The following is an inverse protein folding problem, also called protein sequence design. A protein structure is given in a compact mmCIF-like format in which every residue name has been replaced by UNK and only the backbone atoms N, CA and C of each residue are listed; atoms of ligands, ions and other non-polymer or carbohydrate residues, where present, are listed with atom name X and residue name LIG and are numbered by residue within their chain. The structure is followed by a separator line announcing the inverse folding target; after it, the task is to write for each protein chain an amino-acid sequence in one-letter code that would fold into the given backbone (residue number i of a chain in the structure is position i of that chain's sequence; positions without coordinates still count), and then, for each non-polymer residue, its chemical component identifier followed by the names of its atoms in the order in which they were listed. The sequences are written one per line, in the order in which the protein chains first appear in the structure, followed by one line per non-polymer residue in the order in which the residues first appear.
data_IF_038465190090
#
_entry.id   IF_038465190090
#
_cell.length_a   1.000
_cell.length_b   1.000
_cell.length_c   1.000
_cell.angle_alpha   90.00
_cell.angle_beta   90.00
_cell.angle_gamma   90.00
#
_symmetry.space_group_name_H-M   'P 1'
#
loop_
_entity.id
_entity.type
_entity.pdbx_description
1 polymer ?
#
# COMPACT_ATOMS: atom_id res chain seq x y z
N UNK A 1 28.22 30.35 47.06
CA UNK A 1 27.99 28.66 47.92
C UNK A 1 27.32 27.77 47.17
N UNK A 2 27.49 26.71 46.86
CA UNK A 2 26.81 25.63 45.53
C UNK A 2 25.41 25.08 45.67
N UNK A 3 24.62 25.76 45.01
CA UNK A 3 23.02 25.75 44.40
C UNK A 3 22.42 24.29 44.46
N UNK A 4 23.92 23.67 44.27
CA UNK A 4 23.53 22.23 44.29
C UNK A 4 23.16 21.44 45.41
N UNK A 5 23.96 21.67 46.77
CA UNK A 5 23.84 21.21 48.12
C UNK A 5 22.03 21.49 49.21
N UNK A 6 21.65 22.63 48.29
CA UNK A 6 20.50 22.86 48.74
C UNK A 6 19.26 21.99 48.43
N UNK A 7 19.16 21.81 46.88
CA UNK A 7 18.37 20.79 46.55
C UNK A 7 18.18 19.65 47.02
N UNK A 8 19.13 19.06 47.67
CA UNK A 8 18.82 17.66 48.45
C UNK A 8 17.94 17.86 49.87
N UNK A 9 18.35 18.98 50.10
CA UNK A 9 17.66 18.86 51.38
C UNK A 9 15.91 19.80 51.64
N UNK A 10 15.72 20.02 50.25
CA UNK A 10 14.16 20.29 50.17
C UNK A 10 12.66 19.46 50.28
N UNK A 11 11.97 19.58 50.85
CA UNK A 11 10.52 18.71 50.94
C UNK A 11 9.76 18.72 49.07
N UNK A 12 9.29 17.96 48.71
CA UNK A 12 8.92 17.44 47.45
C UNK A 12 8.42 18.46 46.72
N UNK A 13 7.64 19.17 47.89
CA UNK A 13 6.62 20.44 47.39
C UNK A 13 7.42 21.36 47.01
N UNK A 14 8.64 21.99 47.91
CA UNK A 14 9.70 23.50 47.15
C UNK A 14 10.49 22.60 46.07
N UNK A 15 10.81 21.77 45.97
CA UNK A 15 11.59 21.58 44.54
C UNK A 15 10.95 21.35 43.42
N UNK A 16 9.29 21.33 43.90
CA UNK A 16 8.30 21.12 42.57
C UNK A 16 8.01 22.89 42.22
N UNK A 17 7.07 23.67 42.99
CA UNK A 17 7.64 25.25 42.95
C UNK A 17 9.02 25.46 42.61
N UNK A 18 10.53 25.01 42.80
CA UNK A 18 11.82 25.46 42.35
C UNK A 18 11.21 25.04 40.57
N UNK A 19 11.38 24.33 40.26
CA UNK A 19 10.90 23.65 38.45
C UNK A 19 10.17 24.59 38.05
N UNK A 20 9.28 24.95 38.48
CA UNK A 20 8.10 25.72 37.77
C UNK A 20 8.26 27.18 38.02
N UNK A 21 9.23 27.94 38.85
CA UNK A 21 9.71 28.99 38.35
C UNK A 21 11.16 29.08 38.21
N UNK A 22 11.58 27.74 37.74
CA UNK A 22 12.51 28.19 36.23
C UNK A 22 12.69 27.46 35.32
N UNK A 23 11.08 27.45 34.60
CA UNK A 23 10.77 26.76 33.39
C UNK A 23 11.43 27.18 31.89
N UNK A 24 12.55 28.22 32.29
CA UNK A 24 13.16 28.67 31.48
C UNK A 24 14.85 27.97 30.85
N UNK A 25 14.80 27.23 32.62
CA UNK A 25 16.13 26.61 32.87
C UNK A 25 15.60 24.94 32.15
N UNK A 26 15.02 24.44 32.41
CA UNK A 26 13.97 23.13 31.86
C UNK A 26 14.46 23.12 30.67
N UNK A 27 14.07 24.47 29.38
CA UNK A 27 14.14 24.57 28.24
C UNK A 27 15.65 23.83 28.29
N UNK A 28 16.97 24.06 28.81
CA UNK A 28 18.14 23.51 28.25
C UNK A 28 18.44 22.23 29.01
N UNK A 29 17.84 21.11 29.81
CA UNK A 29 17.47 19.77 29.94
C UNK A 29 17.68 18.89 28.88
N UNK A 30 18.23 17.64 28.92
CA UNK A 30 18.17 16.78 27.74
C UNK A 30 16.70 16.28 27.93
N UNK A 31 16.50 15.89 26.54
CA UNK A 31 14.87 15.91 26.38
C UNK A 31 14.18 14.76 27.46
N UNK A 32 15.55 13.36 27.65
CA UNK A 32 14.93 12.64 28.30
C UNK A 32 14.57 12.32 30.01
N UNK A 33 15.50 13.33 30.39
CA UNK A 33 15.19 14.24 31.49
C UNK A 33 14.04 14.89 32.02
N UNK A 34 13.62 16.05 30.62
CA UNK A 34 12.23 16.17 31.00
C UNK A 34 11.15 15.91 30.77
N UNK A 35 11.46 15.03 29.97
CA UNK A 35 9.92 13.63 29.21
C UNK A 35 9.50 13.29 31.29
N UNK A 36 10.35 12.75 31.94
CA UNK A 36 10.34 11.85 33.02
C UNK A 36 9.76 12.67 34.58
N UNK A 37 10.04 13.79 33.90
CA UNK A 37 9.43 15.04 35.10
C UNK A 37 8.31 15.44 34.68
N UNK A 38 8.13 15.54 33.81
CA UNK A 38 6.49 15.79 33.01
C UNK A 38 5.08 14.45 33.13
N UNK A 39 6.60 13.28 33.10
CA UNK A 39 5.16 12.33 33.05
C UNK A 39 4.79 12.55 34.93
N UNK A 40 5.62 12.09 35.57
CA UNK A 40 5.20 12.28 36.80
C UNK A 40 4.55 13.77 37.75
N UNK A 41 4.55 15.17 36.71
CA UNK A 41 3.65 15.69 37.56
C UNK A 41 2.88 15.67 37.09
N UNK A 42 2.61 15.29 36.01
CA UNK A 42 1.27 14.66 34.95
C UNK A 42 -0.34 13.68 36.29
N UNK A 43 0.85 12.59 36.70
CA UNK A 43 0.29 12.10 37.54
C UNK A 43 0.04 11.76 38.76
N UNK A 44 0.76 13.15 39.29
CA UNK A 44 0.82 13.63 40.55
C UNK A 44 -0.23 14.84 40.96
N UNK A 45 -0.64 15.73 39.83
CA UNK A 45 -1.28 16.98 39.47
C UNK A 45 -2.66 16.35 38.99
N UNK A 46 -3.21 15.12 38.30
CA UNK A 46 -4.20 14.52 38.64
C UNK A 46 -5.12 13.89 39.31
N UNK A 47 -4.50 13.13 40.04
CA UNK A 47 -4.78 12.35 41.35
C UNK A 47 -5.30 13.22 42.78
N UNK A 48 -4.05 14.25 43.05
CA UNK A 48 -4.53 15.08 44.75
C UNK A 48 -5.83 15.77 44.64
N UNK A 49 -5.68 16.14 43.65
CA UNK A 49 -6.71 17.99 43.66
C UNK A 49 -7.93 17.80 42.68
N UNK A 50 -8.20 16.55 42.65
CA UNK A 50 -9.49 16.22 41.72
C UNK A 50 -10.53 15.89 42.58
N UNK A 51 -12.28 16.72 42.80
CA UNK A 51 -13.03 16.13 43.27
C UNK A 51 -13.61 14.69 42.53
N UNK A 52 -14.57 14.43 43.15
CA UNK A 52 -15.41 13.15 42.91
C UNK A 52 -15.51 13.31 41.45
N UNK A 53 -16.19 14.81 40.89
CA UNK A 53 -16.92 14.65 39.91
C UNK A 53 -15.72 15.32 38.26
N UNK A 54 -14.55 15.71 39.25
CA UNK A 54 -13.50 16.09 37.92
C UNK A 54 -12.65 14.85 37.68
N UNK A 55 -13.14 13.42 38.85
CA UNK A 55 -12.31 12.35 38.07
C UNK A 55 -13.01 11.15 37.59
N UNK A 56 -14.13 11.65 38.15
CA UNK A 56 -15.45 10.95 36.59
C UNK A 56 -15.25 11.77 35.01
N UNK A 57 -15.23 12.90 34.79
CA UNK A 57 -14.74 13.55 33.37
C UNK A 57 -13.33 13.27 33.21
N UNK A 58 -12.56 13.08 33.71
CA UNK A 58 -11.14 12.34 33.80
C UNK A 58 -10.90 10.92 33.19
N UNK A 59 -12.13 10.33 33.58
CA UNK A 59 -11.79 8.92 33.05
C UNK A 59 -12.87 8.40 32.19
N UNK A 60 -13.52 9.35 32.09
CA UNK A 60 -14.75 9.32 30.56
C UNK A 60 -13.96 9.82 29.41
N UNK A 61 -12.97 11.19 29.61
CA UNK A 61 -12.36 11.48 28.94
C UNK A 61 -10.81 10.25 28.30
N UNK A 62 -10.51 9.52 28.73
CA UNK A 62 -9.29 8.49 28.58
C UNK A 62 -10.15 7.32 27.97
N UNK A 63 -11.51 7.23 28.49
CA UNK A 63 -12.22 5.99 27.40
C UNK A 63 -12.44 6.33 26.43
N UNK A 64 -12.79 7.95 26.43
CA UNK A 64 -13.40 8.33 24.61
C UNK A 64 -12.15 8.29 23.99
N UNK A 65 -10.37 8.75 24.29
CA UNK A 65 -9.76 8.75 23.90
C UNK A 65 -9.23 7.45 23.55
N UNK A 66 -9.47 6.01 24.33
CA UNK A 66 -9.15 4.59 24.44
C UNK A 66 -9.48 4.34 23.26
N UNK A 67 -11.46 4.62 22.84
CA UNK A 67 -12.23 4.12 22.23
C UNK A 67 -11.67 4.51 20.77
N UNK A 68 -11.25 5.96 20.17
CA UNK A 68 -11.13 6.51 19.32
C UNK A 68 -9.50 5.85 18.76
N UNK A 69 -8.37 5.44 19.75
CA UNK A 69 -7.10 4.67 19.25
C UNK A 69 -7.90 3.22 18.80
N UNK A 70 -8.40 2.77 19.34
CA UNK A 70 -9.05 1.50 19.18
C UNK A 70 -9.67 1.52 18.13
N UNK A 71 -10.48 2.79 17.00
CA UNK A 71 -11.22 2.44 15.67
C UNK A 71 -10.36 3.03 14.75
N UNK A 72 -9.12 3.74 15.28
CA UNK A 72 -8.21 4.31 14.19
C UNK A 72 -7.03 2.68 13.86
N UNK A 73 -6.71 2.03 14.89
CA UNK A 73 -6.27 1.04 14.73
C UNK A 73 -6.70 -0.04 13.87
N UNK A 74 -8.28 0.06 13.85
CA UNK A 74 -8.75 -1.02 13.43
C UNK A 74 -8.93 -0.61 11.65
N UNK A 75 -9.28 0.53 11.68
CA UNK A 75 -9.01 1.46 9.86
C UNK A 75 -7.81 0.87 9.51
N UNK A 76 -6.85 1.20 10.42
CA UNK A 76 -5.24 0.85 9.49
C UNK A 76 -5.37 -0.29 9.08
N UNK A 77 -5.53 -1.19 10.16
CA UNK A 77 -5.54 -2.97 10.26
C UNK A 77 -6.30 -3.08 8.74
N UNK A 78 -7.41 -2.63 8.89
CA UNK A 78 -8.34 -3.13 7.95
C UNK A 78 -7.99 -2.52 6.05
N UNK A 79 -7.79 -1.39 5.93
CA UNK A 79 -6.63 -1.05 5.00
C UNK A 79 -5.92 -1.57 4.37
N UNK A 80 -4.52 -2.07 5.29
CA UNK A 80 -4.16 -3.07 5.15
C UNK A 80 -4.55 -5.07 4.69
N UNK A 81 -5.48 -4.80 5.27
CA UNK A 81 -5.66 -6.46 4.79
C UNK A 81 -6.46 -6.10 3.22
N UNK A 82 -6.83 -4.93 3.30
CA UNK A 82 -7.84 -4.60 1.63
C UNK A 82 -6.68 -4.79 0.42
N UNK A 83 -5.20 -3.81 0.87
CA UNK A 83 -4.25 -3.74 0.35
C UNK A 83 -3.94 -5.00 -0.01
N UNK A 84 -3.57 -5.99 0.74
CA UNK A 84 -3.23 -7.10 0.78
C UNK A 84 -3.78 -8.34 0.00
N UNK A 85 -5.45 -7.88 0.35
CA UNK A 85 -6.14 -8.41 -0.95
C UNK A 85 -6.30 -8.63 -2.61
N UNK A 86 -5.79 -6.82 -2.35
CA UNK A 86 -6.00 -6.53 -3.68
C UNK A 86 -4.96 -6.79 -4.62
N UNK A 87 -3.49 -6.77 -4.24
CA UNK A 87 -2.45 -7.42 -4.45
C UNK A 87 -2.06 -8.51 -4.68
N UNK A 88 -3.20 -9.27 -3.48
CA UNK A 88 -3.04 -10.98 -4.12
C UNK A 88 -3.67 -11.41 -5.43
N UNK A 89 -4.94 -10.46 -5.53
CA UNK A 89 -5.89 -11.04 -6.54
C UNK A 89 -5.18 -10.52 -7.93
N UNK A 90 -4.38 -9.41 -7.90
CA UNK A 90 -3.51 -9.26 -9.05
C UNK A 90 -2.49 -9.90 -9.54
N UNK A 91 -1.56 -10.23 -8.15
CA UNK A 91 -0.62 -11.61 -8.56
C UNK A 91 -1.32 -12.91 -8.95
N UNK A 92 -2.19 -13.03 -8.84
CA UNK A 92 -3.30 -14.68 -9.27
C UNK A 92 -3.89 -14.03 -10.53
N UNK A 93 -4.32 -13.03 -10.54
CA UNK A 93 -5.32 -13.08 -11.58
C UNK A 93 -4.90 -12.21 -12.85
N UNK A 94 -3.72 -11.45 -12.95
CA UNK A 94 -3.14 -10.55 -14.03
C UNK A 94 -1.95 -11.85 -15.14
N UNK A 95 -1.25 -12.76 -14.18
CA UNK A 95 -0.84 -13.84 -15.04
C UNK A 95 -1.66 -15.12 -15.75
N UNK A 96 -2.84 -14.84 -15.13
CA UNK A 96 -3.41 -16.21 -16.00
C UNK A 96 -4.35 -15.27 -17.21
N UNK A 97 -4.72 -13.98 -16.93
CA UNK A 97 -5.59 -13.70 -17.55
C UNK A 97 -4.27 -12.98 -18.93
N UNK A 98 -3.38 -12.48 -18.42
CA UNK A 98 -2.49 -12.46 -19.78
C UNK A 98 -1.74 -13.35 -20.81
N UNK A 99 -1.89 -14.99 -19.79
CA UNK A 99 -1.89 -15.84 -20.38
C UNK A 99 -2.41 -16.66 -21.37
N UNK A 100 -4.15 -16.40 -21.33
CA UNK A 100 -5.17 -16.39 -21.73
C UNK A 100 -5.41 -16.27 -22.61
N UNK A 101 -5.16 -14.73 -22.77
CA UNK A 101 -5.07 -13.70 -23.91
C UNK A 101 -3.74 -13.94 -25.31
N UNK A 102 -2.41 -14.01 -24.65
CA UNK A 102 -1.66 -14.44 -25.19
C UNK A 102 -1.84 -15.53 -26.33
N UNK A 103 -2.27 -16.59 -25.22
CA UNK A 103 -2.37 -17.66 -26.45
C UNK A 103 -3.77 -18.02 -27.55
N UNK A 104 -4.61 -17.07 -27.16
CA UNK A 104 -5.63 -16.89 -27.87
C UNK A 104 -5.29 -16.01 -29.54
N UNK A 105 -4.78 -15.39 -29.05
CA UNK A 105 -3.82 -14.27 -29.87
C UNK A 105 -3.27 -15.13 -30.92
N UNK A 106 -2.36 -15.87 -30.17
CA UNK A 106 -0.97 -16.76 -31.05
C UNK A 106 -1.56 -17.86 -32.09
N UNK A 107 -2.55 -18.23 -31.24
CA UNK A 107 -3.58 -19.56 -31.66
C UNK A 107 -4.26 -19.20 -33.23
N UNK A 108 -5.13 -17.48 -32.85
CA UNK A 108 -5.55 -16.65 -34.51
C UNK A 108 -4.28 -16.34 -35.46
N UNK A 109 -3.22 -15.94 -35.13
CA UNK A 109 -2.08 -15.72 -35.81
C UNK A 109 -1.52 -16.87 -36.41
N UNK A 110 -1.07 -17.85 -35.85
CA UNK A 110 -1.11 -19.21 -36.32
C UNK A 110 -1.91 -19.70 -37.26
N UNK A 111 -2.91 -19.88 -37.26
CA UNK A 111 -3.74 -20.97 -37.86
C UNK A 111 -3.98 -19.66 -39.22
N UNK A 112 -3.85 -18.36 -39.18
CA UNK A 112 -4.07 -17.42 -40.15
C UNK A 112 -2.73 -17.38 -41.51
N UNK A 113 -1.52 -17.26 -40.78
CA UNK A 113 -0.29 -17.41 -41.03
C UNK A 113 -0.08 -19.43 -41.69
N UNK A 114 -0.27 -20.30 -40.84
CA UNK A 114 -1.10 -21.58 -41.48
C UNK A 114 -1.96 -21.41 -42.77
N UNK A 115 -3.03 -20.86 -42.67
CA UNK A 115 -4.05 -20.99 -43.82
C UNK A 115 -3.27 -20.35 -45.12
N UNK A 116 -2.87 -18.93 -44.82
CA UNK A 116 -1.91 -18.69 -45.98
C UNK A 116 -1.05 -19.51 -46.41
N UNK A 117 -0.45 -19.65 -45.60
CA UNK A 117 0.67 -20.68 -46.11
C UNK A 117 0.46 -21.87 -47.42
N UNK A 118 -0.52 -23.11 -46.66
CA UNK A 118 -1.55 -23.92 -46.85
C UNK A 118 -1.85 -23.34 -48.57
N UNK A 119 -2.86 -21.99 -48.59
CA UNK A 119 -3.61 -21.66 -49.85
C UNK A 119 -2.06 -21.44 -50.61
N UNK A 120 -0.97 -20.70 -50.78
CA UNK A 120 0.31 -20.06 -51.48
C UNK A 120 0.88 -21.88 -51.78
N UNK A 121 0.90 -22.92 -50.96
CA UNK A 121 1.58 -24.30 -51.66
C UNK A 121 0.50 -24.72 -52.16
N UNK A 122 -0.58 -24.61 -52.36
CA UNK A 122 -1.69 -25.31 -53.23
C UNK A 122 -1.22 -24.24 -54.55
N UNK A 123 -1.41 -22.82 -54.30
CA UNK A 123 -1.41 -22.22 -55.67
C UNK A 123 -0.25 -22.88 -56.72
N UNK A 124 0.93 -22.87 -55.80
CA UNK A 124 2.14 -23.37 -56.61
C UNK A 124 2.17 -24.39 -57.37
N UNK A 125 1.27 -25.24 -56.33
CA UNK A 125 1.12 -26.70 -57.47
C UNK A 125 0.30 -26.65 -58.11
N UNK A 126 -1.02 -26.34 -58.40
CA UNK A 126 -1.88 -25.89 -59.40
C UNK A 126 -1.09 -24.76 -60.73
N UNK A 127 -0.40 -23.85 -60.45
CA UNK A 127 0.31 -23.15 -61.56
C UNK A 127 1.91 -24.69 -61.97
N UNK A 128 2.40 -25.32 -61.18
CA UNK A 128 3.19 -26.54 -62.18
C UNK A 128 2.63 -26.75 -63.16
N UNK A 129 1.22 -27.40 -62.95
CA UNK A 129 0.46 -28.03 -63.94
C UNK A 129 -0.21 -27.28 -64.97
N UNK A 130 -0.12 -26.05 -64.70
CA UNK A 130 -0.49 -25.27 -65.85
C UNK A 130 -1.93 -25.11 -65.77
N UNK A 131 -2.34 -24.83 -64.72
CA UNK A 131 -4.28 -24.40 -64.39
C UNK A 131 -4.05 -22.85 -64.43
N UNK A 132 -5.23 -22.28 -65.29
CA UNK A 132 -5.20 -20.89 -65.27
C UNK A 132 -5.21 -19.93 -64.15
N UNK A 133 -4.68 -18.68 -64.38
CA UNK A 133 -4.48 -18.55 -63.10
C UNK A 133 -5.79 -17.38 -62.29
N UNK A 134 -6.79 -17.64 -63.32
CA UNK A 134 -7.91 -16.69 -62.53
C UNK A 134 -8.73 -18.23 -61.95
N UNK A 135 -8.46 -19.25 -62.45
CA UNK A 135 -9.10 -20.67 -61.84
C UNK A 135 -8.04 -21.02 -60.40
N UNK A 136 -6.67 -20.83 -60.28
CA UNK A 136 -6.54 -20.66 -58.97
C UNK A 136 -6.49 -20.24 -58.06
N UNK A 137 -7.20 -18.43 -58.22
CA UNK A 137 -7.24 -17.27 -57.54
C UNK A 137 -9.07 -17.98 -56.76
N UNK A 138 -10.01 -18.93 -57.51
CA UNK A 138 -11.30 -19.55 -57.11
C UNK A 138 -10.72 -20.71 -56.31
N UNK A 139 -9.86 -21.60 -56.46
CA UNK A 139 -9.98 -22.31 -55.97
C UNK A 139 -8.87 -22.37 -54.44
N UNK A 140 -8.36 -21.16 -54.38
CA UNK A 140 -7.11 -21.19 -53.50
C UNK A 140 -7.61 -20.00 -52.55
N UNK A 141 -8.59 -18.46 -53.00
CA UNK A 141 -9.29 -17.87 -52.46
C UNK A 141 -7.88 -16.51 -52.43
N UNK A 142 -6.88 -16.88 -53.25
CA UNK A 142 -5.81 -15.64 -53.05
C UNK A 142 -6.30 -14.68 -54.62
N UNK A 143 -5.53 -13.54 -54.00
CA UNK A 143 -6.04 -12.10 -54.84
C UNK A 143 -5.14 -12.48 -56.05
N UNK A 144 -5.51 -12.22 -57.09
CA UNK A 144 -4.28 -12.12 -58.59
C UNK A 144 -3.18 -11.48 -58.39
N UNK A 145 -3.44 -10.51 -57.38
CA UNK A 145 -1.81 -10.13 -57.11
C UNK A 145 -0.79 -10.29 -56.41
N UNK A 146 -1.26 -11.48 -55.40
CA UNK A 146 -1.37 -12.46 -54.80
C UNK A 146 -0.09 -13.32 -55.52
N UNK A 147 -0.88 -13.99 -56.45
CA UNK A 147 -0.75 -15.02 -57.77
C UNK A 147 0.26 -14.66 -58.44
N UNK A 148 0.67 -13.66 -58.46
CA UNK A 148 1.56 -13.37 -59.62
C UNK A 148 2.84 -12.95 -58.76
N UNK A 149 2.70 -12.42 -57.65
CA UNK A 149 4.58 -12.56 -56.74
C UNK A 149 4.88 -13.96 -56.41
N UNK A 150 4.21 -15.45 -56.64
CA UNK A 150 4.44 -16.37 -56.28
C UNK A 150 4.58 -17.43 -57.87
#
# INVERSE_FOLDING_TARGET
MNSFYVFLRMKDFERWIYILKNMETLKRMPFKARKSVFEKLEKIVDIASLSKEEREKYDESIKVYRDNLAVMAYAKEKERKEAERGRAEGLEKGPAEGRAEGRAEGLEKGRAEGTKRAQIDIARKLKDRGCAVEEIADITGLTLNELKEI
#
